data_IF_362709807581
#
_entry.id   IF_362709807581
#
_cell.length_a   1.000
_cell.length_b   1.000
_cell.length_c   1.000
_cell.angle_alpha   90.00
_cell.angle_beta   90.00
_cell.angle_gamma   90.00
#
_symmetry.space_group_name_H-M   'P 1'
#
loop_
_entity.id
_entity.type
_entity.pdbx_description
1 polymer ?
#
# COMPACT_ATOMS: atom_id res chain seq x y z
N UNK A 1 15.90 25.53 65.92
CA UNK A 1 14.63 25.53 64.75
C UNK A 1 15.57 26.08 63.60
N UNK A 2 15.78 25.31 62.70
CA UNK A 2 14.77 24.63 61.68
C UNK A 2 14.67 25.59 60.44
N UNK A 3 15.86 25.58 59.45
CA UNK A 3 15.41 26.10 58.17
C UNK A 3 16.96 25.83 57.57
N UNK A 4 16.75 24.44 57.05
CA UNK A 4 17.85 23.95 55.53
C UNK A 4 17.66 22.60 55.14
N UNK A 5 16.50 22.30 54.41
CA UNK A 5 16.59 21.07 53.83
C UNK A 5 15.19 21.39 52.73
N UNK A 6 15.20 22.32 52.28
CA UNK A 6 13.95 21.98 51.49
C UNK A 6 14.34 22.59 50.03
N UNK A 7 15.29 22.98 49.70
CA UNK A 7 15.15 23.42 48.25
C UNK A 7 16.33 22.72 47.01
N UNK A 8 16.50 21.56 48.10
CA UNK A 8 17.46 20.26 46.90
C UNK A 8 16.57 19.50 45.98
N UNK A 9 15.56 19.20 46.16
CA UNK A 9 14.66 18.25 45.96
C UNK A 9 13.67 18.45 44.84
N UNK A 10 13.42 20.14 44.93
CA UNK A 10 12.87 20.78 43.70
C UNK A 10 13.54 20.92 42.68
N UNK A 11 14.68 21.39 42.91
CA UNK A 11 15.96 21.66 41.40
C UNK A 11 16.30 20.25 40.84
N UNK A 12 16.53 19.29 41.61
CA UNK A 12 16.77 17.63 41.02
C UNK A 12 15.91 17.27 39.94
N UNK A 13 14.20 18.01 40.82
CA UNK A 13 12.83 17.60 39.79
C UNK A 13 12.91 18.14 38.70
N UNK A 14 13.06 19.26 38.75
CA UNK A 14 13.25 20.23 37.12
C UNK A 14 14.54 19.79 36.34
N UNK A 15 15.43 19.41 36.45
CA UNK A 15 16.73 18.84 35.95
C UNK A 15 16.32 17.24 35.64
N UNK A 16 15.83 16.74 35.78
CA UNK A 16 15.49 15.59 35.68
C UNK A 16 14.16 15.72 34.00
N UNK A 17 13.16 16.44 34.64
CA UNK A 17 12.18 16.80 33.33
C UNK A 17 12.27 17.75 31.90
N UNK A 18 13.47 18.14 32.63
CA UNK A 18 14.61 18.60 31.47
C UNK A 18 15.01 17.60 30.60
N UNK A 19 15.58 16.47 31.27
CA UNK A 19 16.97 15.54 30.96
C UNK A 19 15.68 14.59 29.93
N UNK A 20 14.76 13.96 30.65
CA UNK A 20 13.14 13.46 30.00
C UNK A 20 12.93 14.48 28.63
N UNK A 21 12.33 15.37 28.59
CA UNK A 21 12.31 16.21 27.67
C UNK A 21 13.08 16.07 26.86
N UNK A 22 14.56 16.42 26.66
CA UNK A 22 15.70 16.19 25.95
C UNK A 22 15.50 14.92 24.69
N UNK A 23 15.50 14.26 25.95
CA UNK A 23 15.18 12.80 25.49
C UNK A 23 14.16 12.61 24.11
N UNK A 24 12.84 13.00 24.88
CA UNK A 24 11.15 12.76 23.92
C UNK A 24 12.01 13.60 22.67
N UNK A 25 12.74 15.07 23.04
CA UNK A 25 12.89 15.45 21.65
C UNK A 25 13.33 15.30 20.77
N UNK A 26 14.84 14.34 21.23
CA UNK A 26 15.73 13.53 20.29
C UNK A 26 15.37 13.00 19.67
N UNK A 27 14.00 11.66 20.32
CA UNK A 27 13.28 10.57 20.23
C UNK A 27 12.67 11.01 18.62
N UNK A 28 12.10 12.29 19.16
CA UNK A 28 10.48 12.54 18.18
C UNK A 28 11.42 13.10 16.94
N UNK A 29 12.94 13.44 16.80
CA UNK A 29 13.47 13.78 15.75
C UNK A 29 13.95 12.87 14.53
N UNK A 30 13.34 11.18 14.69
CA UNK A 30 13.70 10.10 13.82
C UNK A 30 12.22 9.71 13.00
N UNK A 31 12.35 9.80 11.42
CA UNK A 31 11.46 9.18 11.31
C UNK A 31 10.64 7.85 11.93
N UNK A 32 9.46 7.38 11.65
CA UNK A 32 8.69 6.52 12.03
C UNK A 32 8.76 5.75 10.69
N UNK A 33 9.72 4.56 10.90
CA UNK A 33 10.26 3.81 9.84
C UNK A 33 9.21 2.06 9.73
N UNK A 34 8.94 1.93 10.76
CA UNK A 34 8.07 1.03 11.35
C UNK A 34 7.20 0.79 12.71
N UNK A 35 5.92 0.13 12.54
CA UNK A 35 5.02 0.50 13.91
C UNK A 35 4.24 -1.37 13.56
N UNK A 36 4.00 -1.60 15.14
CA UNK A 36 3.48 -2.96 15.40
C UNK A 36 2.36 -3.21 15.88
N UNK A 37 1.64 -4.23 16.40
CA UNK A 37 0.36 -4.38 17.40
C UNK A 37 0.14 -5.80 17.66
N UNK A 38 -1.25 -5.93 18.08
CA UNK A 38 -1.95 -7.35 18.75
C UNK A 38 -2.99 -6.73 18.75
N UNK A 39 -3.78 -8.34 17.78
CA UNK A 39 -5.42 -8.16 17.97
C UNK A 39 -5.59 -9.03 18.59
N UNK A 40 -6.48 -9.23 19.54
CA UNK A 40 -7.18 -10.01 20.38
C UNK A 40 -7.99 -11.12 19.21
N UNK A 41 -7.53 -12.33 19.18
CA UNK A 41 -8.17 -13.64 18.18
C UNK A 41 -9.87 -13.71 18.77
N UNK A 42 -10.28 -13.43 20.04
CA UNK A 42 -11.21 -13.32 20.53
C UNK A 42 -11.95 -13.04 20.89
N UNK A 43 -12.45 -11.92 19.69
CA UNK A 43 -13.62 -10.90 20.04
C UNK A 43 -14.40 -10.88 18.44
N UNK A 44 -15.88 -11.58 18.84
CA UNK A 44 -16.92 -11.36 18.12
C UNK A 44 -17.06 -12.05 16.85
N UNK A 45 -17.04 -13.87 16.87
CA UNK A 45 -18.33 -14.51 16.88
C UNK A 45 -18.38 -15.58 16.88
N UNK A 46 -19.09 -16.56 17.08
CA UNK A 46 -19.19 -18.13 17.84
C UNK A 46 -18.20 -18.91 17.29
N UNK A 47 -17.42 -19.86 17.94
CA UNK A 47 -16.80 -20.77 18.19
C UNK A 47 -15.93 -21.41 16.54
N UNK A 48 -14.82 -20.61 16.38
CA UNK A 48 -14.24 -20.89 15.37
C UNK A 48 -12.84 -20.67 16.06
N UNK A 49 -12.00 -21.71 14.97
CA UNK A 49 -10.20 -21.02 15.23
C UNK A 49 -9.87 -19.92 14.89
N UNK A 50 -9.38 -19.38 15.73
CA UNK A 50 -8.44 -17.89 15.29
C UNK A 50 -8.24 -17.29 13.71
N UNK A 51 -7.81 -18.12 13.12
CA UNK A 51 -7.59 -17.79 11.34
C UNK A 51 -7.66 -18.89 10.54
N UNK A 52 -8.28 -19.77 9.88
CA UNK A 52 -8.36 -20.94 8.82
C UNK A 52 -7.04 -20.64 7.66
N UNK A 53 -6.37 -21.54 7.77
CA UNK A 53 -5.67 -21.26 6.43
C UNK A 53 -5.78 -22.83 6.00
N UNK A 54 -6.03 -22.98 4.46
CA UNK A 54 -5.85 -23.98 3.78
C UNK A 54 -5.34 -24.08 2.53
N UNK A 55 -4.54 -24.88 2.76
CA UNK A 55 -3.42 -25.71 1.70
C UNK A 55 -3.10 -26.57 0.52
N UNK A 56 -2.70 -26.67 -0.32
CA UNK A 56 -2.65 -28.13 -0.78
C UNK A 56 -1.27 -28.60 -0.20
N UNK A 57 -1.25 -29.29 0.81
CA UNK A 57 -0.32 -30.27 1.48
C UNK A 57 0.58 -30.83 0.62
N UNK A 58 0.43 -30.86 -0.46
CA UNK A 58 1.33 -31.80 -1.53
C UNK A 58 2.29 -31.18 -1.84
N UNK A 59 2.17 -29.81 -2.05
CA UNK A 59 3.38 -28.54 -2.23
C UNK A 59 3.90 -27.63 -1.16
N UNK A 60 3.58 -28.42 0.18
CA UNK A 60 4.09 -27.94 1.09
C UNK A 60 5.84 -28.61 1.68
N UNK A 61 7.11 -28.03 0.81
CA UNK A 61 8.01 -28.19 1.02
C UNK A 61 8.31 -27.89 2.46
N UNK A 62 8.28 -28.93 3.20
CA UNK A 62 8.72 -28.29 5.00
C UNK A 62 10.60 -29.35 5.03
N UNK A 63 11.49 -28.28 5.23
CA UNK A 63 12.99 -28.55 5.61
C UNK A 63 13.53 -29.99 5.77
N UNK A 64 11.88 -30.85 6.24
CA UNK A 64 12.41 -32.20 6.75
C UNK A 64 11.51 -32.79 6.47
N UNK A 65 11.89 -33.60 5.16
CA UNK A 65 11.35 -34.37 4.96
C UNK A 65 11.89 -35.21 3.09
N UNK A 66 12.89 -35.89 3.07
CA UNK A 66 13.82 -36.28 2.31
C UNK A 66 12.53 -35.56 0.16
N UNK A 67 13.63 -35.18 0.34
CA UNK A 67 14.05 -34.93 -1.77
C UNK A 67 15.10 -33.76 -1.73
N UNK A 68 16.25 -34.39 -2.94
CA UNK A 68 16.70 -32.88 -3.32
C UNK A 68 16.19 -31.76 -4.14
N UNK A 69 16.75 -30.90 -3.07
CA UNK A 69 16.11 -29.32 -3.97
C UNK A 69 17.50 -28.42 -3.27
N UNK A 70 18.19 -27.68 -4.09
CA UNK A 70 18.88 -27.33 -3.87
C UNK A 70 18.52 -25.85 -3.64
N UNK A 71 18.13 -25.87 -1.82
CA UNK A 71 18.09 -24.74 -1.32
C UNK A 71 19.43 -24.43 -0.18
N UNK A 72 19.92 -23.21 -0.73
CA UNK A 72 21.17 -22.90 0.38
C UNK A 72 20.65 -23.23 1.78
N UNK A 73 21.12 -23.43 2.29
CA UNK A 73 20.91 -24.19 3.86
C UNK A 73 21.59 -23.14 4.87
N UNK A 74 22.13 -22.08 4.53
CA UNK A 74 22.98 -21.25 5.12
C UNK A 74 22.48 -20.16 4.96
N UNK A 75 21.40 -19.96 4.06
CA UNK A 75 20.41 -18.69 3.86
C UNK A 75 19.01 -18.49 4.17
N UNK A 76 18.35 -20.11 3.96
CA UNK A 76 17.29 -20.19 4.49
C UNK A 76 16.74 -21.40 5.02
N UNK A 77 16.07 -21.09 6.06
CA UNK A 77 15.26 -22.38 7.31
C UNK A 77 13.96 -22.63 7.80
N UNK A 78 13.01 -21.92 6.40
CA UNK A 78 12.03 -21.60 6.45
C UNK A 78 11.03 -22.20 5.12
N UNK A 79 9.77 -22.67 5.47
CA UNK A 79 9.15 -23.22 4.59
C UNK A 79 8.36 -21.85 3.61
N UNK A 80 8.14 -21.92 2.90
CA UNK A 80 7.58 -20.86 2.28
C UNK A 80 6.61 -21.64 1.46
N UNK A 81 5.15 -20.75 1.09
CA UNK A 81 4.08 -20.82 0.56
C UNK A 81 3.68 -19.48 -0.64
N UNK A 82 3.79 -19.28 -1.30
CA UNK A 82 2.85 -18.65 -2.00
C UNK A 82 1.86 -18.18 -2.12
N UNK A 83 1.29 -17.10 -2.68
CA UNK A 83 -0.10 -17.04 -1.95
C UNK A 83 -1.13 -17.69 -3.42
N UNK A 84 -1.15 -18.30 -4.19
CA UNK A 84 -1.58 -19.51 -5.17
C UNK A 84 -1.49 -20.47 -4.74
N UNK A 85 -0.68 -20.82 -3.41
CA UNK A 85 -0.50 -22.41 -2.87
C UNK A 85 -1.66 -22.64 -1.22
N UNK A 86 -2.38 -21.56 -0.97
CA UNK A 86 -3.02 -21.56 0.18
C UNK A 86 -3.94 -20.36 0.01
N UNK A 87 -5.02 -20.53 0.66
CA UNK A 87 -6.11 -19.39 1.33
C UNK A 87 -5.95 -19.46 2.53
N UNK A 88 -6.68 -17.95 3.19
CA UNK A 88 -6.86 -17.36 4.34
C UNK A 88 -8.10 -17.01 4.65
N UNK A 89 -9.19 -16.83 5.65
CA UNK A 89 -9.99 -15.65 5.80
C UNK A 89 -9.51 -15.15 6.86
N UNK A 90 -8.21 -14.60 7.05
CA UNK A 90 -7.41 -13.60 7.69
C UNK A 90 -7.50 -12.61 6.28
N UNK A 91 -8.17 -11.23 7.20
CA UNK A 91 -8.25 -9.58 6.53
C UNK A 91 -7.97 -8.50 7.07
N UNK A 92 -6.42 -8.29 7.00
CA UNK A 92 -5.86 -7.61 7.61
C UNK A 92 -6.29 -5.85 7.78
N UNK A 93 -7.46 -5.52 6.45
CA UNK A 93 -8.35 -4.28 6.40
C UNK A 93 -10.01 -4.26 7.86
N UNK A 94 -10.17 -5.70 7.70
CA UNK A 94 -11.38 -5.90 8.60
C UNK A 94 -11.27 -5.58 10.59
N UNK A 95 -9.91 -5.71 10.65
CA UNK A 95 -9.00 -5.95 12.20
C UNK A 95 -8.58 -4.60 12.00
N UNK A 96 -8.47 -3.40 11.18
CA UNK A 96 -7.95 -2.35 11.35
C UNK A 96 -6.41 -1.91 11.42
N UNK A 97 -5.98 -3.08 10.86
CA UNK A 97 -4.48 -2.99 10.51
C UNK A 97 -3.71 -2.23 9.69
N UNK A 98 -4.42 -2.26 8.40
CA UNK A 98 -4.11 -1.00 6.96
C UNK A 98 -4.20 0.19 7.58
N UNK A 99 -5.44 0.66 8.24
CA UNK A 99 -5.67 1.90 8.40
C UNK A 99 -4.79 2.56 9.69
N UNK A 100 -4.05 1.66 10.30
CA UNK A 100 -3.09 2.25 11.39
C UNK A 100 -1.87 2.37 10.72
N UNK A 101 -1.07 1.47 9.88
CA UNK A 101 -0.59 1.27 9.37
C UNK A 101 -0.83 2.52 7.80
N UNK A 102 -1.44 2.90 7.38
CA UNK A 102 -1.85 4.66 6.36
C UNK A 102 -1.93 5.84 7.41
N UNK A 103 -2.30 5.82 8.81
CA UNK A 103 -1.73 7.00 9.67
C UNK A 103 -0.21 6.82 10.20
N UNK A 104 0.74 5.42 10.40
CA UNK A 104 1.23 5.61 10.98
C UNK A 104 2.68 5.81 9.81
N UNK A 105 2.88 4.99 9.05
CA UNK A 105 3.68 4.76 7.97
C UNK A 105 3.53 5.49 6.40
N UNK A 106 2.17 5.79 5.82
CA UNK A 106 2.07 7.02 4.81
C UNK A 106 2.13 8.36 5.13
N UNK A 107 3.61 9.00 4.30
CA UNK A 107 3.33 10.63 4.20
C UNK A 107 2.19 11.39 3.59
N UNK A 108 1.54 11.80 4.42
CA UNK A 108 0.23 12.66 4.13
C UNK A 108 0.72 14.11 3.01
N UNK A 109 0.55 14.17 2.21
CA UNK A 109 0.95 15.24 1.22
C UNK A 109 -0.41 16.28 1.33
N UNK A 110 -0.28 17.79 1.20
CA UNK A 110 -1.65 18.58 1.26
C UNK A 110 -2.47 17.91 -0.24
N UNK A 111 -3.34 17.64 0.08
CA UNK A 111 -4.50 17.34 -0.94
C UNK A 111 -4.29 16.10 -1.64
N UNK A 112 -3.42 15.04 -1.38
CA UNK A 112 -3.54 13.95 -1.39
C UNK A 112 -4.54 12.82 -1.08
N UNK A 113 -5.52 11.88 -2.07
CA UNK A 113 -6.23 10.71 -1.47
C UNK A 113 -5.28 9.92 -1.70
N UNK A 114 -4.71 9.60 -0.87
CA UNK A 114 -3.87 7.88 -1.24
C UNK A 114 -4.13 7.13 0.14
N UNK A 115 -4.51 6.02 -0.63
CA UNK A 115 -4.88 4.22 0.17
C UNK A 115 -3.36 3.66 -0.10
N UNK A 116 -3.73 2.66 1.20
CA UNK A 116 -3.24 1.81 0.88
C UNK A 116 -3.57 0.17 0.30
N UNK A 117 -3.08 -0.33 -0.47
CA UNK A 117 -3.63 -1.80 -0.81
C UNK A 117 -2.65 -2.76 -0.15
N UNK A 118 -2.87 -3.48 0.44
CA UNK A 118 -2.07 -4.90 1.23
C UNK A 118 -2.65 -5.93 0.41
N UNK A 119 -1.06 -6.65 -0.26
CA UNK A 119 -1.68 -7.23 -1.26
C UNK A 119 -0.98 -8.94 -0.37
N UNK A 120 -1.49 -9.48 -0.50
CA UNK A 120 -0.58 -11.56 0.35
C UNK A 120 -0.12 -11.58 -0.75
N UNK A 121 1.35 -11.57 0.17
CA UNK A 121 2.52 -12.14 -0.96
C UNK A 121 2.81 -13.45 -0.46
N UNK A 122 3.14 -13.91 0.25
CA UNK A 122 3.93 -15.34 1.04
C UNK A 122 3.22 -15.77 2.17
N UNK A 123 2.91 -16.77 2.70
CA UNK A 123 3.26 -17.66 3.88
C UNK A 123 4.62 -18.38 4.35
N UNK A 124 4.95 -17.70 5.50
CA UNK A 124 6.16 -18.57 5.77
C UNK A 124 6.00 -19.23 6.85
N UNK A 125 6.63 -20.57 7.48
CA UNK A 125 6.33 -21.62 8.52
C UNK A 125 8.05 -21.43 8.84
N UNK A 126 8.21 -20.78 10.26
CA UNK A 126 9.50 -20.87 10.81
C UNK A 126 9.53 -22.37 11.39
N UNK A 127 10.51 -23.16 12.19
CA UNK A 127 10.88 -24.24 13.36
C UNK A 127 12.17 -24.06 13.33
N UNK A 128 12.07 -24.47 14.69
CA UNK A 128 12.90 -24.72 15.43
C UNK A 128 13.58 -26.00 15.27
N UNK A 129 15.38 -25.68 15.44
CA UNK A 129 16.20 -24.85 15.88
C UNK A 129 16.60 -23.85 15.61
N UNK A 130 15.97 -23.82 14.48
CA UNK A 130 17.29 -22.93 13.11
C UNK A 130 16.46 -22.28 12.30
N UNK A 131 15.07 -21.90 12.30
CA UNK A 131 14.47 -20.72 11.32
C UNK A 131 14.67 -19.53 11.57
N UNK A 132 15.76 -19.47 11.07
CA UNK A 132 16.56 -17.95 11.06
C UNK A 132 16.22 -16.94 9.74
N UNK A 133 15.87 -15.96 9.46
CA UNK A 133 15.86 -15.17 8.16
C UNK A 133 17.35 -14.05 8.54
N UNK A 134 18.45 -14.31 7.57
CA UNK A 134 19.59 -13.47 7.62
C UNK A 134 18.82 -11.32 7.71
N UNK A 135 20.14 -10.81 7.72
CA UNK A 135 19.82 -9.44 7.12
C UNK A 135 19.16 -9.44 6.11
N UNK A 136 18.49 -8.99 5.95
CA UNK A 136 18.20 -8.35 4.19
C UNK A 136 17.81 -7.43 3.76
N UNK A 137 17.42 -6.86 3.04
CA UNK A 137 16.76 -5.39 2.55
C UNK A 137 15.69 -6.12 1.74
N UNK A 138 14.20 -5.81 0.99
CA UNK A 138 13.55 -6.64 0.30
C UNK A 138 13.65 -5.88 -1.50
N UNK A 139 13.53 -6.55 -1.95
CA UNK A 139 13.35 -5.68 -3.08
C UNK A 139 12.47 -5.49 -3.51
N UNK A 140 12.12 -4.41 -4.06
CA UNK A 140 10.67 -3.55 -4.07
C UNK A 140 10.17 -4.09 -5.55
N UNK A 141 8.84 -4.71 -5.93
CA UNK A 141 8.32 -5.27 -6.87
C UNK A 141 7.71 -4.08 -7.64
N UNK A 142 7.61 -3.13 -7.11
CA UNK A 142 6.66 -1.87 -8.17
C UNK A 142 7.25 -0.99 -7.45
N UNK A 143 7.10 0.57 -8.13
CA UNK A 143 7.49 1.89 -7.77
C UNK A 143 6.68 2.04 -6.64
N UNK A 144 5.59 1.94 -6.78
CA UNK A 144 4.61 1.99 -5.66
C UNK A 144 4.61 1.14 -4.62
N UNK A 145 5.23 0.08 -4.46
CA UNK A 145 5.66 -0.21 -3.41
C UNK A 145 5.99 -0.23 -1.99
N UNK A 146 5.67 0.25 -1.27
CA UNK A 146 6.17 1.11 0.03
C UNK A 146 6.98 0.60 1.04
N UNK A 147 6.38 -0.77 1.55
CA UNK A 147 6.50 -1.25 2.52
C UNK A 147 5.86 -2.93 2.08
N UNK A 148 6.23 -3.59 3.63
CA UNK A 148 6.06 -5.12 3.75
C UNK A 148 4.57 -4.96 5.12
N UNK A 149 4.14 -5.68 5.52
CA UNK A 149 2.88 -6.19 6.30
C UNK A 149 3.67 -7.48 6.65
N UNK A 150 4.00 -7.86 7.88
CA UNK A 150 4.48 -9.44 8.91
C UNK A 150 3.13 -9.87 9.48
N UNK A 151 1.98 -10.61 9.64
CA UNK A 151 1.36 -10.60 10.54
C UNK A 151 1.73 -12.26 10.97
N UNK A 152 1.82 -12.29 11.78
CA UNK A 152 2.12 -13.31 13.14
C UNK A 152 0.87 -14.01 13.28
N UNK A 153 0.47 -15.42 12.39
CA UNK A 153 -0.48 -15.86 13.54
C UNK A 153 -0.54 -16.80 14.92
N UNK A 154 -2.08 -16.76 16.06
CA UNK A 154 -1.77 -17.38 17.14
C UNK A 154 -0.47 -18.92 17.00
N UNK A 155 0.41 -18.97 16.93
CA UNK A 155 1.26 -20.26 17.69
C UNK A 155 2.52 -19.88 18.44
N UNK A 156 2.80 -21.14 19.61
CA UNK A 156 3.67 -20.93 20.22
C UNK A 156 4.99 -21.45 20.10
N UNK A 157 5.72 -20.25 20.11
CA UNK A 157 6.95 -20.65 19.71
C UNK A 157 8.07 -19.48 20.93
N UNK A 158 9.60 -19.92 21.10
CA UNK A 158 10.51 -19.08 21.63
C UNK A 158 11.66 -19.03 20.44
N UNK A 159 11.95 -17.56 21.08
CA UNK A 159 13.12 -16.80 20.23
C UNK A 159 12.10 -16.35 18.54
N UNK A 160 13.10 -15.95 17.47
CA UNK A 160 12.71 -15.65 15.98
C UNK A 160 11.40 -14.07 16.14
N UNK A 161 12.63 -13.42 16.99
CA UNK A 161 11.76 -12.06 16.86
C UNK A 161 12.46 -11.44 15.79
N UNK A 162 11.26 -10.30 15.19
CA UNK A 162 11.56 -9.77 13.78
C UNK A 162 12.35 -8.44 14.47
N UNK A 163 13.87 -7.97 13.86
CA UNK A 163 14.31 -7.18 13.83
C UNK A 163 14.02 -6.32 12.21
N UNK A 164 14.15 -4.77 12.73
CA UNK A 164 13.75 -4.06 11.64
C UNK A 164 14.91 -2.80 11.96
N UNK A 165 15.79 -2.78 10.77
CA UNK A 165 16.73 -1.48 10.76
C UNK A 165 16.98 -0.58 10.01
N UNK A 166 16.90 0.78 10.20
CA UNK A 166 16.97 1.87 9.69
C UNK A 166 17.77 3.14 10.33
N UNK A 167 18.78 3.28 9.13
CA UNK A 167 19.62 4.66 9.78
C UNK A 167 19.90 4.72 10.90
N UNK A 168 20.30 3.69 11.39
CA UNK A 168 21.65 3.17 12.37
C UNK A 168 20.29 3.26 13.50
N UNK A 169 18.86 3.07 13.58
CA UNK A 169 17.95 2.45 14.79
C UNK A 169 17.43 1.15 14.63
N UNK A 170 17.20 0.71 15.33
CA UNK A 170 16.65 -0.77 15.51
C UNK A 170 15.41 -0.75 16.42
N UNK A 171 14.18 -1.79 15.84
CA UNK A 171 13.01 -1.67 16.82
C UNK A 171 12.89 -3.85 16.47
N UNK A 172 12.93 -4.41 17.82
CA UNK A 172 12.66 -5.59 17.61
C UNK A 172 11.05 -5.69 18.50
N UNK A 173 10.45 -6.36 17.36
CA UNK A 173 8.64 -7.00 17.02
C UNK A 173 9.53 -8.35 18.12
N UNK A 174 8.74 -8.65 19.59
CA UNK A 174 8.74 -10.04 19.73
C UNK A 174 7.13 -10.38 19.92
N UNK A 175 7.27 -11.80 19.33
CA UNK A 175 5.75 -12.52 18.87
C UNK A 175 6.41 -13.60 19.86
N UNK A 176 7.26 -14.19 20.40
CA UNK A 176 7.28 -14.84 21.29
C UNK A 176 6.27 -15.51 22.85
N UNK A 177 5.55 -16.38 22.69
CA UNK A 177 4.45 -16.48 24.10
C UNK A 177 3.61 -17.38 23.85
N UNK A 178 2.49 -17.73 24.59
CA UNK A 178 1.52 -17.69 24.21
C UNK A 178 0.75 -17.54 22.96
N UNK A 179 0.10 -19.24 22.44
CA UNK A 179 -0.56 -19.08 21.07
C UNK A 179 -2.39 -18.42 21.17
N UNK A 180 -2.40 -17.23 21.68
CA UNK A 180 -3.80 -16.58 22.23
C UNK A 180 -4.21 -15.50 20.97
N UNK A 181 -2.79 -14.52 20.51
CA UNK A 181 -3.22 -13.26 19.88
C UNK A 181 -2.64 -13.01 18.78
N UNK A 182 -3.01 -12.58 17.64
CA UNK A 182 -2.35 -12.32 16.27
C UNK A 182 -1.63 -11.17 16.74
N UNK A 183 -0.65 -11.16 16.02
CA UNK A 183 0.47 -9.85 16.46
C UNK A 183 1.08 -9.73 14.83
N UNK A 184 1.43 -8.57 14.51
CA UNK A 184 2.00 -7.85 13.31
C UNK A 184 3.18 -6.42 13.30
N UNK A 185 3.89 -6.66 12.29
CA UNK A 185 4.59 -5.09 12.13
C UNK A 185 4.80 -4.88 10.79
N UNK A 186 4.62 -3.84 10.24
CA UNK A 186 4.91 -3.00 8.85
C UNK A 186 5.88 -2.24 9.09
N UNK A 187 6.70 -2.20 8.18
CA UNK A 187 8.23 -1.38 7.94
C UNK A 187 8.04 -1.24 6.55
N UNK A 188 8.75 0.05 6.03
CA UNK A 188 9.21 0.46 4.59
C UNK A 188 10.73 -0.93 3.75
N UNK A 189 9.94 -0.73 2.21
CA UNK A 189 10.30 -1.87 1.72
C UNK A 189 12.38 -1.46 1.98
N UNK A 190 13.20 -0.13 2.07
CA UNK A 190 14.47 0.11 2.52
C UNK A 190 15.19 0.05 3.50
N UNK A 191 14.03 -0.63 5.08
CA UNK A 191 14.11 -1.09 5.85
C UNK A 191 15.32 -2.37 6.24
N UNK A 192 16.44 -2.85 6.70
CA UNK A 192 17.07 -4.03 6.74
C UNK A 192 16.05 -4.32 7.51
N UNK A 193 15.81 -5.93 7.35
CA UNK A 193 15.22 -7.04 8.46
C UNK A 193 15.49 -8.19 8.32
N UNK A 194 15.90 -9.24 9.82
CA UNK A 194 15.59 -9.98 10.22
C UNK A 194 14.93 -10.82 10.89
N UNK A 195 15.17 -12.33 10.82
CA UNK A 195 14.20 -12.90 11.98
C UNK A 195 15.41 -13.95 12.60
N UNK A 196 15.61 -13.39 14.00
CA UNK A 196 16.29 -14.71 14.99
C UNK A 196 16.14 -15.58 14.85
N UNK A 197 17.14 -16.86 15.39
CA UNK A 197 17.18 -18.06 15.96
C UNK A 197 15.90 -18.50 16.49
N UNK A 198 15.29 -19.23 16.33
CA UNK A 198 14.07 -20.39 16.75
C UNK A 198 14.74 -21.20 17.98
N UNK A 199 14.25 -21.30 18.75
CA UNK A 199 14.86 -22.49 20.31
C UNK A 199 13.49 -22.96 20.33
N UNK A 200 12.36 -22.93 20.21
CA UNK A 200 11.78 -23.99 20.68
C UNK A 200 10.29 -23.75 19.78
N UNK A 201 9.20 -24.31 19.21
CA UNK A 201 7.76 -24.55 18.28
C UNK A 201 7.94 -24.09 17.19
N UNK A 202 7.16 -23.21 16.68
CA UNK A 202 6.98 -23.26 15.35
C UNK A 202 6.21 -21.67 15.28
N UNK A 203 6.50 -20.76 13.68
CA UNK A 203 6.22 -19.64 13.96
C UNK A 203 5.50 -19.45 12.12
N UNK A 204 4.26 -19.21 12.11
CA UNK A 204 3.18 -18.88 11.02
C UNK A 204 3.08 -17.45 10.41
N UNK A 205 3.35 -16.88 9.81
CA UNK A 205 3.57 -15.64 9.44
C UNK A 205 2.70 -15.69 7.72
N UNK A 206 1.81 -14.18 7.94
CA UNK A 206 1.70 -14.00 6.22
C UNK A 206 2.20 -12.76 6.32
N UNK A 207 2.85 -12.33 5.26
CA UNK A 207 3.30 -11.07 4.09
C UNK A 207 2.67 -11.10 3.43
N UNK A 208 2.53 -9.60 3.67
CA UNK A 208 1.83 -8.79 2.53
C UNK A 208 2.82 -7.49 2.32
N UNK A 209 2.83 -7.30 0.83
CA UNK A 209 3.24 -6.04 0.21
C UNK A 209 2.21 -5.04 0.25
N UNK A 210 2.92 -3.85 0.79
CA UNK A 210 1.66 -2.38 0.57
C UNK A 210 2.11 -1.64 0.13
N UNK A 211 1.26 -1.07 -1.19
CA UNK A 211 1.27 -0.55 -2.24
C UNK A 211 0.36 0.86 -2.11
N UNK A 212 1.02 2.24 -2.33
CA UNK A 212 0.31 3.11 -2.07
C UNK A 212 -0.59 3.44 -3.62
N UNK A 213 -1.88 3.91 -3.19
CA UNK A 213 -3.02 4.04 -3.61
C UNK A 213 -3.32 5.30 -4.33
N UNK A 214 -3.06 5.90 -5.54
CA UNK A 214 -3.54 7.72 -5.88
C UNK A 214 -4.82 7.81 -6.34
N UNK A 215 -5.68 8.61 -5.17
CA UNK A 215 -7.20 8.44 -5.72
C UNK A 215 -7.73 7.97 -5.08
N UNK A 216 -9.01 7.87 -5.30
CA UNK A 216 -9.79 6.90 -4.37
C UNK A 216 -10.12 5.16 -5.19
N UNK A 217 -9.07 4.88 -5.54
CA UNK A 217 -9.42 3.51 -6.42
C UNK A 217 -8.20 3.25 -7.20
N UNK A 218 -8.49 1.63 -8.50
CA UNK A 218 -7.54 1.43 -9.06
C UNK A 218 -7.85 1.52 -10.63
N UNK A 219 -9.04 2.82 -10.79
CA UNK A 219 -9.28 2.43 -12.37
C UNK A 219 -8.38 3.45 -13.00
N UNK A 220 -8.14 3.99 -14.41
CA UNK A 220 -7.51 4.77 -15.02
C UNK A 220 -5.94 3.72 -15.24
N UNK A 221 -6.55 2.61 -15.92
CA UNK A 221 -5.53 1.03 -16.50
C UNK A 221 -4.88 0.48 -15.35
N UNK A 222 -5.18 0.41 -13.74
CA UNK A 222 -4.78 0.26 -12.63
C UNK A 222 -5.42 -1.14 -12.58
N UNK A 223 -6.82 -1.50 -12.85
CA UNK A 223 -7.27 -2.37 -12.36
C UNK A 223 -8.51 -3.12 -13.28
N UNK A 224 -8.90 -4.42 -13.63
CA UNK A 224 -9.79 -4.63 -14.68
C UNK A 224 -11.13 -5.04 -13.98
N UNK A 225 -11.43 -5.19 -12.75
CA UNK A 225 -12.60 -5.02 -12.13
C UNK A 225 -14.05 -4.80 -12.69
N UNK A 226 -13.71 -3.60 -13.18
CA UNK A 226 -14.52 -2.77 -13.68
C UNK A 226 -15.12 -3.30 -16.02
N UNK A 227 -16.22 -3.85 -16.01
CA UNK A 227 -16.59 -4.36 -17.28
C UNK A 227 -17.02 -2.64 -18.15
N UNK A 228 -16.13 -2.37 -18.46
CA UNK A 228 -16.30 -0.64 -19.09
C UNK A 228 -17.72 -1.37 -20.07
N UNK A 229 -17.62 -2.29 -20.86
CA UNK A 229 -18.62 -2.86 -21.99
C UNK A 229 -20.28 -3.16 -21.59
N UNK A 230 -20.54 -2.95 -20.41
CA UNK A 230 -22.29 -2.89 -19.76
C UNK A 230 -22.21 -1.73 -19.30
N UNK A 231 -21.50 -0.47 -19.42
CA UNK A 231 -21.93 0.56 -18.96
C UNK A 231 -22.85 1.34 -19.73
N UNK A 232 -23.99 1.70 -19.55
CA UNK A 232 -24.50 2.92 -20.59
C UNK A 232 -23.94 3.71 -21.82
N UNK A 233 -22.84 4.46 -21.05
CA UNK A 233 -22.30 5.52 -21.96
C UNK A 233 -21.47 4.47 -22.82
N UNK A 234 -21.14 3.82 -23.01
CA UNK A 234 -19.76 2.79 -23.75
C UNK A 234 -20.70 2.26 -24.77
N UNK A 235 -21.75 2.03 -24.97
CA UNK A 235 -22.98 1.82 -26.01
C UNK A 235 -23.11 3.17 -26.78
N UNK A 236 -23.17 4.03 -26.48
CA UNK A 236 -23.57 5.47 -26.71
C UNK A 236 -22.67 5.95 -27.76
N UNK A 237 -21.23 5.96 -26.63
CA UNK A 237 -20.27 6.57 -27.02
C UNK A 237 -19.66 5.42 -28.35
N UNK A 238 -19.84 3.99 -28.43
CA UNK A 238 -19.17 3.48 -29.26
C UNK A 238 -20.15 3.77 -30.69
N UNK A 239 -21.34 3.14 -30.72
CA UNK A 239 -22.17 3.57 -31.86
C UNK A 239 -22.03 5.11 -32.53
N UNK A 240 -21.75 6.47 -32.03
CA UNK A 240 -21.08 7.39 -32.31
C UNK A 240 -20.02 7.24 -33.19
N UNK A 241 -19.11 6.71 -32.64
CA UNK A 241 -17.80 6.44 -33.17
C UNK A 241 -17.73 5.71 -34.53
N UNK A 242 -19.15 4.52 -34.74
CA UNK A 242 -19.26 3.58 -35.27
C UNK A 242 -19.93 4.24 -36.83
N UNK A 243 -20.55 5.49 -36.39
CA UNK A 243 -21.33 6.72 -37.33
C UNK A 243 -20.24 7.46 -38.28
N UNK A 244 -20.54 6.99 -39.69
CA UNK A 244 -19.64 7.71 -40.70
C UNK A 244 -19.88 9.05 -40.84
N UNK A 245 -21.21 9.71 -39.94
CA UNK A 245 -21.07 10.97 -40.07
C UNK A 245 -20.52 11.90 -38.93
N UNK A 246 -20.10 11.11 -38.27
CA UNK A 246 -19.51 11.18 -36.70
C UNK A 246 -17.89 11.48 -37.15
N UNK A 247 -17.41 12.16 -38.08
CA UNK A 247 -16.29 12.32 -38.18
C UNK A 247 -16.58 11.98 -40.21
N UNK A 248 -16.73 12.89 -40.85
CA UNK A 248 -16.73 12.44 -42.41
C UNK A 248 -15.62 12.39 -42.93
N UNK A 249 -14.66 13.39 -42.77
CA UNK A 249 -13.35 13.14 -43.08
C UNK A 249 -12.24 12.50 -41.91
N UNK A 250 -12.31 11.55 -41.44
CA UNK A 250 -10.70 10.76 -40.50
C UNK A 250 -10.91 9.61 -40.86
N UNK A 251 -10.20 8.64 -41.71
CA UNK A 251 -10.39 7.45 -41.28
C UNK A 251 -9.80 7.31 -40.12
N UNK A 252 -10.98 6.42 -38.78
CA UNK A 252 -10.67 5.92 -37.17
C UNK A 252 -9.58 4.94 -37.35
N UNK A 253 -8.40 4.80 -37.09
CA UNK A 253 -7.69 3.63 -37.55
C UNK A 253 -7.88 2.86 -36.07
N UNK A 254 -8.01 1.75 -36.37
CA UNK A 254 -8.56 0.03 -35.92
C UNK A 254 -7.17 -0.33 -34.87
N UNK A 255 -6.44 0.82 -34.32
CA UNK A 255 -5.75 0.39 -33.88
C UNK A 255 -4.57 2.10 -33.46
N UNK A 256 -5.27 2.70 -32.09
CA UNK A 256 -4.60 4.15 -31.87
C UNK A 256 -3.77 3.61 -31.64
N UNK A 257 -2.02 3.72 -32.15
CA UNK A 257 -0.63 3.67 -32.16
C UNK A 257 -0.27 5.15 -31.61
N UNK A 258 0.05 5.39 -31.01
CA UNK A 258 0.46 6.94 -31.23
C UNK A 258 1.97 7.00 -31.62
N UNK A 259 2.10 7.42 -32.67
CA UNK A 259 3.13 8.28 -33.49
C UNK A 259 2.51 9.33 -34.00
N UNK A 260 2.95 10.24 -33.72
CA UNK A 260 2.29 11.79 -34.11
C UNK A 260 1.56 11.99 -35.43
N UNK A 261 0.32 11.96 -35.46
CA UNK A 261 -0.42 12.22 -36.45
C UNK A 261 -0.16 13.85 -36.19
N UNK A 262 -0.57 14.16 -37.49
CA UNK A 262 -0.76 15.71 -37.78
C UNK A 262 -1.81 16.56 -36.76
N UNK A 263 -1.54 18.02 -36.51
CA UNK A 263 -2.95 18.47 -35.71
C UNK A 263 -4.25 18.66 -36.60
N UNK A 264 -3.99 18.21 -38.03
CA UNK A 264 -5.17 18.54 -39.02
C UNK A 264 -5.85 17.10 -39.03
N UNK A 265 -5.74 15.80 -38.08
CA UNK A 265 -6.26 14.97 -39.39
C UNK A 265 -7.29 14.28 -37.91
N UNK A 266 -7.70 15.19 -36.79
CA UNK A 266 -8.78 14.76 -35.61
C UNK A 266 -9.71 16.14 -35.08
N UNK A 267 -10.47 15.94 -34.25
CA UNK A 267 -11.40 16.78 -34.02
C UNK A 267 -11.19 16.71 -32.40
N UNK A 268 -11.51 18.11 -31.87
CA UNK A 268 -11.44 17.88 -30.35
C UNK A 268 -12.89 18.24 -29.58
N UNK A 269 -13.44 16.89 -28.91
CA UNK A 269 -14.45 17.14 -28.43
C UNK A 269 -14.08 17.41 -26.71
N UNK A 270 -14.85 18.23 -26.06
CA UNK A 270 -14.80 18.67 -24.98
C UNK A 270 -16.06 18.38 -24.12
N UNK A 271 -16.03 18.57 -22.79
CA UNK A 271 -16.71 18.18 -21.81
C UNK A 271 -16.39 18.92 -20.48
N UNK A 272 -16.68 19.69 -19.89
CA UNK A 272 -17.06 20.22 -18.24
C UNK A 272 -17.14 19.06 -17.83
N UNK A 273 -15.97 18.58 -17.17
CA UNK A 273 -16.32 17.77 -15.69
C UNK A 273 -17.79 18.41 -14.82
N UNK A 274 -18.24 17.36 -14.39
CA UNK A 274 -19.55 17.33 -13.82
C UNK A 274 -19.30 17.42 -11.99
N UNK A 275 -18.08 17.66 -11.57
CA UNK A 275 -17.62 17.82 -10.31
C UNK A 275 -17.00 18.84 -10.59
N UNK A 276 -16.60 19.76 -9.48
CA UNK A 276 -15.42 21.15 -9.25
C UNK A 276 -14.03 19.60 -8.71
N UNK A 277 -13.20 20.16 -9.36
CA UNK A 277 -11.69 19.60 -8.63
C UNK A 277 -10.50 20.82 -8.79
N UNK A 278 -10.21 20.46 -7.57
CA UNK A 278 -8.94 21.56 -6.87
C UNK A 278 -7.96 21.23 -8.33
N UNK A 279 -7.48 22.30 -9.15
CA UNK A 279 -6.41 22.51 -10.05
C UNK A 279 -5.59 23.19 -9.65
N UNK A 280 -5.49 24.34 -8.95
CA UNK A 280 -4.91 25.45 -9.29
C UNK A 280 -3.84 25.46 -8.24
N UNK A 281 -3.40 24.09 -7.67
CA UNK A 281 -2.19 24.48 -6.55
C UNK A 281 -1.40 23.07 -7.50
N UNK A 282 -0.12 23.46 -7.46
CA UNK A 282 1.20 22.90 -8.24
C UNK A 282 1.25 21.47 -7.86
N UNK A 283 0.42 20.77 -6.40
CA UNK A 283 0.66 19.27 -6.42
C UNK A 283 -0.81 18.62 -7.09
N UNK A 284 -1.53 19.11 -7.35
CA UNK A 284 -2.76 18.70 -7.90
C UNK A 284 -3.03 18.03 -9.57
N UNK A 285 -2.08 19.22 -10.00
CA UNK A 285 -2.21 18.23 -11.71
C UNK A 285 -1.86 17.12 -12.04
N UNK A 286 -0.87 16.38 -11.17
CA UNK A 286 -0.34 15.11 -10.87
C UNK A 286 -1.20 14.03 -10.30
N UNK A 287 -2.68 14.78 -10.16
CA UNK A 287 -3.49 13.86 -9.01
C UNK A 287 -4.51 13.49 -9.81
N UNK A 288 -4.86 14.18 -10.98
CA UNK A 288 -6.12 13.86 -12.48
C UNK A 288 -5.21 12.56 -13.59
N UNK A 289 -6.02 11.66 -13.98
CA UNK A 289 -7.42 11.17 -13.84
C UNK A 289 -7.80 10.76 -12.66
N UNK A 290 -7.06 9.54 -11.58
CA UNK A 290 -7.28 9.14 -10.40
C UNK A 290 -8.13 9.53 -9.17
N UNK A 291 -8.57 10.81 -9.48
CA UNK A 291 -9.55 11.19 -8.20
C UNK A 291 -10.78 11.83 -8.93
N UNK A 292 -10.99 11.58 -10.16
CA UNK A 292 -12.38 11.91 -10.55
C UNK A 292 -13.55 11.16 -10.37
N UNK A 293 -14.46 11.49 -9.98
CA UNK A 293 -15.98 10.89 -9.56
C UNK A 293 -17.12 11.06 -10.41
N UNK A 294 -17.60 9.81 -10.12
CA UNK A 294 -19.52 9.57 -10.86
C UNK A 294 -19.11 9.38 -12.55
N UNK A 295 -19.38 10.33 -13.05
CA UNK A 295 -19.57 9.78 -14.19
C UNK A 295 -18.85 10.42 -15.32
N UNK A 296 -17.72 11.42 -14.72
CA UNK A 296 -16.54 12.28 -15.07
C UNK A 296 -15.12 10.81 -15.41
N UNK A 297 -15.53 9.94 -14.33
CA UNK A 297 -14.16 8.61 -14.52
C UNK A 297 -14.96 7.72 -15.20
N UNK A 298 -16.65 7.95 -15.18
CA UNK A 298 -17.14 7.07 -15.96
C UNK A 298 -16.27 7.11 -17.08
N UNK A 299 -16.94 7.94 -17.67
CA UNK A 299 -16.65 8.99 -19.57
C UNK A 299 -15.17 8.34 -19.68
N UNK A 300 -13.93 8.88 -18.80
CA UNK A 300 -13.00 8.80 -18.56
C UNK A 300 -12.31 7.15 -19.26
N UNK A 301 -12.98 6.33 -18.17
CA UNK A 301 -12.90 4.92 -18.65
C UNK A 301 -13.17 4.66 -20.00
N UNK A 302 -14.60 4.80 -19.85
CA UNK A 302 -15.08 4.47 -21.88
C UNK A 302 -14.21 5.15 -22.54
N UNK A 303 -13.72 6.02 -22.88
CA UNK A 303 -13.23 6.61 -23.99
C UNK A 303 -11.41 6.05 -24.21
N UNK A 304 -10.84 5.90 -22.72
CA UNK A 304 -9.47 5.28 -22.92
C UNK A 304 -9.89 3.34 -23.37
N UNK A 305 -11.41 2.84 -22.79
CA UNK A 305 -11.17 1.25 -23.46
C UNK A 305 -11.11 1.51 -24.88
N UNK A 306 -12.09 2.41 -25.43
CA UNK A 306 -12.63 2.23 -26.71
C UNK A 306 -11.49 3.01 -27.77
N UNK A 307 -9.97 3.24 -27.27
CA UNK A 307 -8.46 3.65 -27.66
C UNK A 307 -8.80 5.15 -27.21
N UNK A 308 -9.43 6.14 -27.37
CA UNK A 308 -9.30 7.39 -27.11
C UNK A 308 -8.56 7.50 -25.88
N UNK A 309 -7.67 8.54 -25.93
CA UNK A 309 -6.49 9.56 -25.03
C UNK A 309 -7.35 10.35 -24.39
N UNK A 310 -8.30 10.07 -23.64
CA UNK A 310 -9.01 11.01 -22.87
C UNK A 310 -7.71 11.96 -22.01
N UNK A 311 -8.02 13.46 -21.86
CA UNK A 311 -7.33 14.95 -21.13
C UNK A 311 -7.78 15.54 -20.48
N UNK A 312 -7.52 15.89 -18.69
CA UNK A 312 -8.27 16.75 -17.96
C UNK A 312 -7.59 17.68 -17.90
N UNK A 313 -8.00 18.83 -18.27
CA UNK A 313 -7.55 19.78 -18.04
C UNK A 313 -8.09 21.21 -17.48
N UNK A 314 -7.50 21.91 -16.41
CA UNK A 314 -7.92 23.20 -16.27
C UNK A 314 -8.65 24.43 -17.45
N UNK A 315 -9.49 24.22 -17.17
CA UNK A 315 -10.23 25.58 -18.21
C UNK A 315 -10.10 26.86 -17.98
N UNK A 316 -9.26 27.73 -17.92
CA UNK A 316 -8.87 29.40 -18.07
C UNK A 316 -10.53 30.20 -18.73
N UNK A 317 -12.12 30.13 -17.52
CA UNK A 317 -12.80 31.21 -18.37
C UNK A 317 -11.81 32.60 -18.05
N UNK A 318 -12.14 32.74 -19.31
CA UNK A 318 -11.71 34.42 -19.47
C UNK A 318 -12.51 35.26 -20.00
N UNK A 319 -13.07 36.69 -19.22
CA UNK A 319 -13.45 37.16 -19.47
C UNK A 319 -13.62 37.89 -20.86
N UNK A 320 -14.82 38.35 -21.31
CA UNK A 320 -14.91 39.26 -22.68
C UNK A 320 -13.76 39.71 -22.69
N UNK A 321 -13.20 40.76 -22.04
CA UNK A 321 -11.83 41.57 -22.69
C UNK A 321 -10.66 40.86 -22.32
N UNK A 322 -10.45 39.50 -21.81
CA UNK A 322 -9.00 38.74 -21.90
C UNK A 322 -9.54 37.96 -23.47
N UNK A 323 -10.46 37.43 -23.53
CA UNK A 323 -10.30 36.85 -24.83
C UNK A 323 -10.15 37.85 -25.96
N UNK A 324 -10.68 38.88 -25.97
CA UNK A 324 -10.36 39.82 -27.15
C UNK A 324 -8.91 40.28 -26.92
N UNK A 325 -8.42 40.45 -25.94
CA UNK A 325 -6.92 40.59 -25.67
C UNK A 325 -5.81 39.39 -26.51
N UNK A 326 -6.51 38.43 -26.08
CA UNK A 326 -5.37 37.19 -26.50
C UNK A 326 -6.03 36.56 -28.01
N UNK A 327 -6.70 37.21 -28.61
CA UNK A 327 -7.40 37.12 -30.15
C UNK A 327 -6.19 37.83 -31.25
N UNK A 328 -5.94 38.75 -30.55
CA UNK A 328 -4.92 39.83 -31.60
C UNK A 328 -3.14 39.09 -30.90
N UNK A 329 -2.59 37.97 -30.48
CA UNK A 329 -1.27 37.26 -30.45
C UNK A 329 -1.35 36.22 -31.17
#
# INVERSE_FOLDING_TARGET
MADMEHDGAATASHDATRSIAQAISKALRHPTYACGGTIKAAYETRNTSAVTIRCDCSKLILPVFQGKDVIDKSYRKASKLDATQFSTDFCPYEVGIVDVVAQALLPKWPGDFQGIRAQLYKLNVYQAPSGLFKPHVDTPRSDLQFGSLVVCLPCEHQGGQLVVRHQGLCITFDWAGPAKDIQWAAFYSDCEHEVLEFTSGHRITLTYNLYVRCGLGELTGHTNAMEVQQLPLYQQVKAALEDPSFFPEGKFPRRISCYISPPDSGGIMDRYCSHAYAHANNVMPKTLPAILKGGDMVAFEVFRFLGIAPRVRPVLDLDEDTRDWLGHL
#
